data_IF_710181007210
#
_entry.id   IF_710181007210
#
_cell.length_a   1.000
_cell.length_b   1.000
_cell.length_c   1.000
_cell.angle_alpha   90.00
_cell.angle_beta   90.00
_cell.angle_gamma   90.00
#
_symmetry.space_group_name_H-M   'P 1'
#
loop_
_entity.id
_entity.type
_entity.pdbx_description
1 polymer ?
#
# COMPACT_ATOMS: atom_id res chain seq x y z
N UNK A 1 7.31 7.28 -28.43
CA UNK A 1 7.67 7.37 -27.00
C UNK A 1 9.18 7.23 -27.04
N UNK A 2 10.08 7.75 -26.29
CA UNK A 2 11.39 7.37 -26.15
C UNK A 2 11.75 7.19 -25.00
N UNK A 3 12.54 5.90 -24.49
CA UNK A 3 12.53 5.57 -23.51
C UNK A 3 14.22 5.86 -23.09
N UNK A 4 14.34 7.22 -22.55
CA UNK A 4 14.94 8.48 -22.53
C UNK A 4 15.91 8.18 -21.00
N UNK A 5 15.12 7.54 -20.10
CA UNK A 5 15.28 7.56 -18.43
C UNK A 5 15.69 6.36 -18.05
N UNK A 6 15.95 5.36 -18.87
CA UNK A 6 16.61 3.85 -18.34
C UNK A 6 17.70 3.74 -17.86
N UNK A 7 18.42 3.91 -16.60
CA UNK A 7 19.53 3.40 -16.46
C UNK A 7 20.24 2.09 -17.32
N UNK A 8 20.96 2.24 -18.38
CA UNK A 8 21.87 1.55 -18.49
C UNK A 8 23.13 1.27 -18.40
N UNK A 9 23.61 -0.03 -18.04
CA UNK A 9 24.81 -0.63 -17.42
C UNK A 9 25.82 -0.84 -18.63
N UNK A 10 27.12 0.30 -19.12
CA UNK A 10 27.89 -0.12 -19.88
C UNK A 10 29.30 -0.98 -19.90
N UNK A 11 28.90 -2.37 -20.07
CA UNK A 11 29.98 -3.15 -19.52
C UNK A 11 30.52 -3.19 -20.69
N UNK A 12 31.90 -2.74 -20.37
CA UNK A 12 32.89 -2.87 -21.52
C UNK A 12 34.38 -3.74 -21.08
N UNK A 13 33.68 -4.74 -21.35
CA UNK A 13 34.61 -6.45 -20.70
C UNK A 13 33.50 -7.30 -21.77
N UNK A 14 34.70 -8.73 -21.80
CA UNK A 14 34.23 -9.87 -22.41
C UNK A 14 33.43 -10.81 -21.14
N UNK A 15 33.74 -10.21 -20.35
CA UNK A 15 33.46 -11.09 -18.50
C UNK A 15 31.70 -10.22 -17.84
N UNK A 16 30.99 -11.25 -17.72
CA UNK A 16 29.90 -10.47 -16.71
C UNK A 16 30.35 -10.75 -15.29
N UNK A 17 30.26 -10.07 -15.15
CA UNK A 17 29.93 -10.59 -12.90
C UNK A 17 29.24 -10.13 -12.65
N UNK A 18 28.29 -10.96 -11.66
CA UNK A 18 27.50 -10.81 -10.53
C UNK A 18 27.24 -8.93 -10.58
N UNK A 19 28.19 -8.84 -10.40
CA UNK A 19 28.24 -6.27 -9.85
C UNK A 19 27.36 -6.07 -10.88
N UNK A 20 27.57 -7.06 -12.53
CA UNK A 20 26.85 -6.42 -13.54
C UNK A 20 25.31 -6.48 -13.50
N UNK A 21 24.75 -7.30 -13.34
CA UNK A 21 23.13 -7.34 -12.82
C UNK A 21 22.95 -6.60 -11.65
N UNK A 22 21.49 -5.30 -12.55
CA UNK A 22 20.76 -4.99 -11.96
C UNK A 22 19.59 -5.63 -11.68
N UNK A 23 19.60 -5.34 -9.87
CA UNK A 23 18.08 -6.29 -9.40
C UNK A 23 17.07 -4.82 -10.05
N UNK A 24 15.92 -5.39 -10.55
CA UNK A 24 14.70 -4.45 -10.92
C UNK A 24 13.77 -5.62 -10.31
N UNK A 25 13.15 -4.73 -9.58
CA UNK A 25 12.14 -5.35 -8.69
C UNK A 25 10.81 -5.06 -8.84
N UNK A 26 9.96 -5.61 -9.71
CA UNK A 26 8.56 -4.98 -10.08
C UNK A 26 7.45 -5.41 -9.25
N UNK A 27 6.94 -4.19 -8.85
CA UNK A 27 5.62 -4.83 -7.79
C UNK A 27 4.35 -4.57 -8.81
N UNK A 28 3.18 -5.50 -8.86
CA UNK A 28 2.31 -5.71 -9.18
C UNK A 28 1.18 -4.63 -8.69
N UNK A 29 0.83 -3.45 -8.80
CA UNK A 29 -0.16 -2.58 -7.86
C UNK A 29 -1.61 -3.23 -8.03
N UNK A 30 -1.96 -3.99 -7.43
CA UNK A 30 -3.39 -4.16 -6.95
C UNK A 30 -4.22 -2.42 -6.99
N UNK A 31 -5.44 -2.88 -7.34
CA UNK A 31 -6.42 -1.67 -7.10
C UNK A 31 -6.83 -1.89 -5.90
N UNK A 32 -7.66 -3.16 -5.63
CA UNK A 32 -7.51 -3.42 -4.00
C UNK A 32 -6.76 -3.72 -2.83
N UNK A 33 -7.40 -3.23 -1.48
CA UNK A 33 -5.91 -3.84 -0.69
C UNK A 33 -5.76 -5.11 -0.36
N UNK A 34 -4.63 -5.47 -0.09
CA UNK A 34 -4.16 -7.21 -0.09
C UNK A 34 -3.63 -7.44 1.52
N UNK A 35 -4.55 -8.23 2.06
CA UNK A 35 -3.50 -9.13 3.12
C UNK A 35 -2.92 -9.89 2.93
N UNK A 36 -1.43 -9.78 3.43
CA UNK A 36 -0.66 -11.30 2.79
C UNK A 36 0.39 -11.11 4.06
N UNK A 37 1.00 -12.15 3.74
CA UNK A 37 2.58 -11.92 4.67
C UNK A 37 2.63 -11.38 5.89
N UNK A 38 1.14 -11.26 6.67
CA UNK A 38 1.08 -10.11 7.92
C UNK A 38 0.96 -8.76 7.85
N UNK A 39 0.56 -8.58 6.33
CA UNK A 39 1.06 -7.20 6.27
C UNK A 39 -0.34 -6.75 5.06
N UNK A 40 -1.23 -5.48 5.37
CA UNK A 40 -2.24 -4.74 4.45
C UNK A 40 -1.40 -3.66 3.95
N UNK A 41 -1.75 -4.67 2.48
CA UNK A 41 -0.58 -3.42 1.54
C UNK A 41 -2.05 -2.77 0.64
N UNK A 42 -1.76 -1.71 0.60
CA UNK A 42 -2.59 -0.58 0.11
C UNK A 42 -2.55 0.60 -0.66
N UNK A 43 -2.82 1.18 -1.82
CA UNK A 43 -3.04 2.24 -2.53
C UNK A 43 -4.33 2.98 -1.85
N UNK A 44 -3.56 4.23 -1.31
CA UNK A 44 -3.61 5.39 -0.90
C UNK A 44 -4.17 6.51 -1.47
N UNK A 45 -5.51 7.05 -1.35
CA UNK A 45 -5.21 8.67 -1.83
C UNK A 45 -5.36 9.19 -0.32
N UNK A 46 -4.41 10.30 -0.24
CA UNK A 46 -4.21 11.20 1.23
C UNK A 46 -4.60 12.61 1.07
N UNK A 47 -5.44 12.72 -0.25
CA UNK A 47 -6.10 14.24 -0.49
C UNK A 47 -5.01 15.04 -0.78
N UNK A 48 -4.58 16.02 -0.36
CA UNK A 48 -3.57 17.04 -0.20
C UNK A 48 -2.29 16.84 -0.73
N UNK A 49 -2.33 15.17 0.27
CA UNK A 49 -0.71 14.70 0.23
C UNK A 49 -0.12 13.87 -0.58
N UNK A 50 -1.39 13.41 -1.64
CA UNK A 50 -0.82 12.96 -2.98
C UNK A 50 -1.97 11.33 -2.75
N UNK A 51 -1.39 10.34 -3.68
CA UNK A 51 -1.51 9.34 -3.97
C UNK A 51 -0.67 8.21 -3.61
N UNK A 52 -0.61 7.38 -3.11
CA UNK A 52 0.45 6.78 -2.37
C UNK A 52 0.12 4.91 -2.75
N UNK A 53 1.05 4.03 -2.69
CA UNK A 53 0.96 2.41 -2.39
C UNK A 53 1.90 2.74 -0.84
N UNK A 54 1.15 2.22 0.35
CA UNK A 54 1.56 2.02 1.70
C UNK A 54 0.91 0.44 2.39
N UNK A 55 2.27 0.10 2.96
CA UNK A 55 1.83 -0.98 3.82
C UNK A 55 1.75 -0.84 5.47
N UNK A 56 0.29 -1.11 6.03
CA UNK A 56 0.27 -0.98 7.18
C UNK A 56 0.47 -2.50 7.79
N UNK A 57 1.35 -2.65 8.75
CA UNK A 57 1.36 -3.59 9.82
C UNK A 57 0.23 -3.40 10.80
N UNK A 58 -0.12 -5.11 10.98
CA UNK A 58 -1.28 -4.90 12.68
C UNK A 58 -0.40 -4.99 13.79
N UNK A 59 -0.70 -4.06 14.51
CA UNK A 59 0.05 -4.20 15.62
C UNK A 59 -0.93 -4.36 16.77
N UNK A 60 -2.17 -4.56 16.57
CA UNK A 60 -3.27 -5.43 18.14
C UNK A 60 -4.07 -5.71 16.89
N UNK A 61 -4.86 -7.10 17.80
CA UNK A 61 -5.88 -8.12 17.02
C UNK A 61 -6.80 -7.76 17.67
N UNK A 62 -6.37 -7.62 19.07
CA UNK A 62 -8.02 -7.57 20.11
C UNK A 62 -7.27 -6.74 21.22
N UNK A 63 -8.25 -6.10 22.16
CA UNK A 63 -10.01 -5.94 21.69
C UNK A 63 -10.04 -5.64 20.42
N UNK A 64 -9.63 -4.36 19.61
CA UNK A 64 -10.00 -3.82 18.75
C UNK A 64 -8.47 -4.39 17.65
N UNK A 65 -9.51 -3.87 16.40
CA UNK A 65 -8.13 -3.98 15.39
C UNK A 65 -7.43 -3.24 15.05
N UNK A 66 -5.99 -3.12 15.47
CA UNK A 66 -4.97 -1.32 14.98
C UNK A 66 -4.43 -1.98 14.12
N UNK A 67 -4.20 -0.94 12.78
CA UNK A 67 -3.28 -1.40 12.00
C UNK A 67 -2.34 0.27 11.93
N UNK A 68 -0.94 0.02 11.78
CA UNK A 68 -0.13 1.09 11.91
C UNK A 68 0.52 0.97 10.43
N UNK A 69 1.12 2.41 9.65
CA UNK A 69 1.36 2.94 9.07
C UNK A 69 3.23 2.37 9.05
N UNK A 70 3.62 1.64 7.87
CA UNK A 70 5.12 1.26 7.94
C UNK A 70 5.56 2.28 6.91
N UNK A 71 6.64 3.02 7.42
CA UNK A 71 6.36 4.80 6.50
C UNK A 71 7.75 4.57 5.88
N UNK A 72 8.09 3.54 6.00
CA UNK A 72 9.53 3.11 4.45
C UNK A 72 8.86 2.34 3.18
N UNK A 73 7.75 2.04 3.71
CA UNK A 73 7.28 0.91 2.53
C UNK A 73 6.50 2.10 1.56
N UNK A 74 6.20 3.46 1.75
CA UNK A 74 5.46 4.54 1.14
C UNK A 74 6.09 4.99 -0.27
N UNK A 75 5.28 4.17 -1.74
CA UNK A 75 5.93 4.73 -2.87
C UNK A 75 4.67 5.68 -4.24
N UNK A 76 4.91 6.68 -3.37
CA UNK A 76 3.91 7.49 -4.49
C UNK A 76 3.84 7.56 -5.67
N UNK A 77 2.32 7.08 -6.33
CA UNK A 77 2.00 7.10 -7.57
C UNK A 77 1.15 8.41 -7.95
N UNK A 78 1.16 8.36 -9.50
CA UNK A 78 0.87 10.02 -10.41
C UNK A 78 -0.70 9.18 -10.83
N UNK A 79 -1.09 8.19 -10.69
CA UNK A 79 -2.38 7.60 -11.13
C UNK A 79 -3.55 6.90 -9.89
N UNK A 80 -4.64 7.76 -10.45
CA UNK A 80 -5.37 7.12 -9.24
C UNK A 80 -6.29 5.98 -10.28
N UNK A 81 -6.50 4.78 -9.23
CA UNK A 81 -6.85 3.59 -8.88
C UNK A 81 -8.45 3.30 -8.68
N UNK A 82 -9.44 2.26 -9.37
CA UNK A 82 -11.02 2.23 -8.93
C UNK A 82 -11.10 1.88 -7.80
N UNK A 83 -10.42 0.73 -6.64
CA UNK A 83 -10.72 0.70 -5.42
C UNK A 83 -9.92 1.12 -4.06
N UNK A 84 -9.49 2.22 -4.62
CA UNK A 84 -8.20 3.06 -3.88
C UNK A 84 -8.97 3.67 -2.89
N UNK A 85 -8.29 3.33 -1.86
CA UNK A 85 -8.57 3.77 -0.03
C UNK A 85 -8.73 5.50 0.16
N UNK A 86 -9.25 5.51 0.64
CA UNK A 86 -9.35 7.44 0.76
C UNK A 86 -8.96 7.73 2.77
N UNK A 87 -8.00 8.93 3.02
CA UNK A 87 -7.73 9.18 4.33
C UNK A 87 -8.13 10.77 4.43
N UNK A 88 -9.73 10.86 4.99
CA UNK A 88 -9.44 12.24 5.21
C UNK A 88 -8.83 12.78 6.59
N UNK A 89 -7.98 13.96 6.08
CA UNK A 89 -7.35 14.06 7.48
C UNK A 89 -7.88 15.13 8.29
N UNK A 90 -9.32 15.55 7.61
CA UNK A 90 -9.94 16.69 8.84
C UNK A 90 -10.93 15.22 9.36
N UNK A 91 -11.32 14.10 9.68
CA UNK A 91 -12.08 13.78 10.28
C UNK A 91 -11.43 12.57 10.65
N UNK A 92 -10.38 12.61 10.25
CA UNK A 92 -9.41 11.35 10.52
C UNK A 92 -9.69 9.75 10.31
N UNK A 93 -10.33 9.37 9.44
CA UNK A 93 -10.95 8.56 8.88
C UNK A 93 -10.27 7.85 7.68
N UNK A 94 -9.89 6.54 7.81
CA UNK A 94 -9.22 6.28 6.52
C UNK A 94 -10.63 4.85 6.19
N UNK A 95 -10.56 5.05 4.81
CA UNK A 95 -11.93 4.03 3.83
C UNK A 95 -10.92 3.57 2.96
N UNK A 96 -11.43 1.92 3.65
CA UNK A 96 -10.20 0.81 2.18
C UNK A 96 -12.00 0.51 1.56
N UNK A 97 -12.06 0.68 0.56
CA UNK A 97 -13.35 0.23 -0.18
C UNK A 97 -13.53 -1.56 -0.52
N UNK A 98 -12.57 -2.14 -0.59
CA UNK A 98 -12.21 -3.96 -0.68
C UNK A 98 -11.09 -4.19 -0.32
N UNK A 99 -11.06 -5.21 1.21
CA UNK A 99 -9.99 -5.86 1.11
C UNK A 99 -10.10 -7.80 0.71
N UNK A 100 -8.95 -8.00 0.01
CA UNK A 100 -8.23 -9.31 -0.64
C UNK A 100 -8.02 -10.12 -0.03
N UNK A 101 -8.10 -11.45 0.36
CA UNK A 101 -6.94 -12.07 1.42
C UNK A 101 -7.25 -13.85 0.46
N UNK A 102 -6.22 -14.10 0.45
CA UNK A 102 -5.92 -15.12 -0.49
C UNK A 102 -6.64 -15.33 -2.08
N UNK A 103 -6.25 -13.97 -2.82
CA UNK A 103 -7.22 -13.88 -4.00
C UNK A 103 -8.46 -13.81 -4.19
N UNK A 104 -9.14 -13.57 -3.21
CA UNK A 104 -10.67 -13.04 -3.48
C UNK A 104 -10.67 -11.92 -1.73
N UNK A 105 -11.85 -11.17 -2.35
CA UNK A 105 -12.86 -9.69 -1.76
C UNK A 105 -13.60 -10.42 -0.41
N UNK A 106 -12.74 -10.20 0.47
CA UNK A 106 -13.43 -11.11 1.79
C UNK A 106 -14.37 -10.16 2.58
N UNK A 107 -13.73 -8.19 2.59
CA UNK A 107 -14.28 -7.65 3.33
C UNK A 107 -14.39 -6.48 2.69
N UNK A 108 -15.54 -5.73 2.80
CA UNK A 108 -15.80 -4.42 1.73
C UNK A 108 -16.00 -3.24 2.82
N UNK A 109 -16.24 -1.81 2.53
CA UNK A 109 -16.23 -0.66 3.44
C UNK A 109 -15.38 -0.45 4.99
N UNK A 110 -14.20 -1.03 4.69
CA UNK A 110 -13.89 -1.23 6.01
C UNK A 110 -13.19 0.27 6.35
N UNK A 111 -13.81 0.77 7.50
CA UNK A 111 -13.57 2.05 8.21
C UNK A 111 -13.02 2.19 9.72
N UNK A 112 -11.85 2.85 9.56
CA UNK A 112 -10.43 2.76 10.45
C UNK A 112 -11.01 4.45 10.76
N UNK A 113 -10.30 4.92 12.53
CA UNK A 113 -10.49 5.78 13.26
C UNK A 113 -9.09 6.07 12.99
N UNK A 114 -8.16 7.00 13.10
CA UNK A 114 -6.85 7.61 13.28
C UNK A 114 -6.75 7.77 14.94
N UNK A 115 -6.58 6.80 15.36
CA UNK A 115 -5.98 6.55 17.26
C UNK A 115 -4.92 7.08 17.45
N UNK A 116 -3.52 7.04 16.37
CA UNK A 116 -2.43 8.08 16.94
C UNK A 116 -1.78 8.36 15.39
N UNK A 117 -1.71 9.81 15.57
CA UNK A 117 -1.46 10.72 14.43
C UNK A 117 -0.10 10.72 14.58
N UNK A 118 0.52 10.16 15.76
CA UNK A 118 2.30 10.29 15.51
C UNK A 118 2.55 8.86 14.58
N UNK A 119 1.88 8.28 14.84
CA UNK A 119 2.10 7.06 14.25
C UNK A 119 1.82 6.40 12.88
N UNK A 120 0.76 7.41 12.80
CA UNK A 120 -0.49 6.60 12.20
C UNK A 120 -1.23 5.12 12.22
N UNK A 121 -1.28 5.55 13.52
CA UNK A 121 -1.76 4.42 14.05
C UNK A 121 -3.89 4.45 13.43
N UNK A 122 -4.26 3.41 13.43
CA UNK A 122 -5.44 3.37 12.78
C UNK A 122 -6.38 2.66 13.64
N UNK A 123 -7.52 2.60 14.08
CA UNK A 123 -8.01 1.15 14.89
C UNK A 123 -9.67 0.74 14.03
N UNK A 124 -9.71 0.21 13.47
CA UNK A 124 -11.06 -0.71 12.89
C UNK A 124 -12.31 -0.43 13.77
N UNK A 125 -13.31 0.54 12.97
CA UNK A 125 -14.35 0.80 13.73
C UNK A 125 -15.58 -0.17 12.87
N UNK A 126 -15.67 -0.44 11.43
CA UNK A 126 -16.74 -1.10 10.89
C UNK A 126 -16.26 -1.64 9.44
N UNK A 127 -17.04 -3.07 9.49
CA UNK A 127 -16.76 -3.57 7.91
C UNK A 127 -18.01 -4.42 7.28
N UNK A 128 -18.36 -4.06 6.44
CA UNK A 128 -19.41 -5.68 6.19
C UNK A 128 -18.23 -6.90 5.38
N UNK A 129 -18.83 -8.12 5.76
CA UNK A 129 -18.92 -9.22 5.06
C UNK A 129 -18.62 -9.17 3.38
N UNK A 130 -18.02 -9.60 2.52
CA UNK A 130 -18.33 -10.17 1.10
C UNK A 130 -19.38 -11.28 1.05
N UNK A 131 -20.11 -11.00 0.15
CA UNK A 131 -21.23 -12.10 -0.23
C UNK A 131 -20.88 -13.54 -0.91
#
# INVERSE_FOLDING_TARGET
MSFSDVPYLSLTGTTIADADFVNVSMSALSTSAKFGSGKLSVALNAGAIGQAWVDFAITQSSPDTVITLVPSSTLFIDRTLEDMATFDAFSGTLLIPALEINGAVAYTNLRFTLTDAKNYSFTLQSFDEAP
#
